data_IF_474396942336
#
_entry.id   IF_474396942336
#
_cell.length_a   1.000
_cell.length_b   1.000
_cell.length_c   1.000
_cell.angle_alpha   90.00
_cell.angle_beta   90.00
_cell.angle_gamma   90.00
#
_symmetry.space_group_name_H-M   'P 1'
#
loop_
_entity.id
_entity.type
_entity.pdbx_description
1 polymer ?
#
# COMPACT_ATOMS: atom_id res chain seq x y z
N UNK A 1 18.07 14.30 13.13
CA UNK A 1 18.99 15.00 11.68
C UNK A 1 17.99 16.55 12.03
N UNK A 2 16.60 16.26 12.08
CA UNK A 2 15.63 17.62 12.20
C UNK A 2 16.64 19.15 13.31
N UNK A 3 16.71 18.19 14.55
CA UNK A 3 17.11 18.74 15.22
C UNK A 3 18.45 19.53 14.85
N UNK A 4 19.57 18.86 14.43
CA UNK A 4 20.84 19.19 14.36
C UNK A 4 20.88 20.07 12.95
N UNK A 5 19.86 20.06 11.96
CA UNK A 5 19.55 21.18 11.29
C UNK A 5 19.37 22.36 11.73
N UNK A 6 18.47 22.58 12.71
CA UNK A 6 18.15 23.81 13.34
C UNK A 6 18.86 24.16 14.31
N UNK A 7 19.86 23.91 15.06
CA UNK A 7 21.07 24.02 15.38
C UNK A 7 21.84 24.48 14.63
N UNK A 8 22.27 24.31 13.26
CA UNK A 8 22.98 24.53 12.63
C UNK A 8 22.41 25.88 12.15
N UNK A 9 21.23 26.44 11.42
CA UNK A 9 20.46 27.32 11.06
C UNK A 9 20.26 28.38 12.48
N UNK A 10 20.72 28.09 13.50
CA UNK A 10 20.67 29.01 14.44
C UNK A 10 22.13 29.85 14.59
N UNK A 11 23.36 29.15 14.24
CA UNK A 11 24.76 29.39 14.13
C UNK A 11 24.75 30.10 13.19
N UNK A 12 24.18 29.90 12.16
CA UNK A 12 24.55 30.57 10.92
C UNK A 12 23.46 31.83 10.89
N UNK A 13 22.11 32.39 11.66
CA UNK A 13 21.38 33.70 11.64
C UNK A 13 21.25 33.53 13.31
N UNK A 14 22.33 34.21 13.80
CA UNK A 14 21.81 34.34 15.51
C UNK A 14 21.56 35.68 15.47
N UNK A 15 21.35 36.54 14.48
CA UNK A 15 20.21 37.70 15.26
C UNK A 15 18.75 38.00 14.44
N UNK A 16 18.78 36.23 14.43
CA UNK A 16 17.09 36.24 13.31
C UNK A 16 17.12 36.06 11.81
N UNK A 17 16.44 35.86 11.20
CA UNK A 17 16.30 35.89 9.89
C UNK A 17 15.64 37.46 9.79
N UNK A 18 15.05 38.29 10.54
CA UNK A 18 14.12 39.55 10.06
C UNK A 18 14.46 40.49 11.10
N UNK A 19 15.37 40.25 11.39
CA UNK A 19 16.02 41.48 11.98
C UNK A 19 15.96 41.63 14.06
N UNK A 20 16.41 42.35 15.25
CA UNK A 20 17.24 42.44 16.37
C UNK A 20 15.20 42.34 17.26
N UNK A 21 14.44 41.88 17.16
CA UNK A 21 12.60 41.73 17.87
C UNK A 21 12.31 40.66 17.19
N UNK A 22 12.37 40.27 16.20
CA UNK A 22 12.17 38.87 15.69
C UNK A 22 12.46 37.33 16.01
N UNK A 23 11.30 36.29 15.29
CA UNK A 23 11.32 34.95 16.20
C UNK A 23 12.69 34.19 16.65
N UNK A 24 12.98 34.63 17.35
CA UNK A 24 14.09 33.35 17.58
C UNK A 24 13.95 31.93 16.76
N UNK A 25 14.63 31.30 16.29
CA UNK A 25 15.21 29.75 15.81
C UNK A 25 15.12 28.96 16.93
N UNK A 26 13.87 27.82 17.08
CA UNK A 26 13.37 27.08 17.69
C UNK A 26 13.63 25.94 17.29
N UNK A 27 14.98 25.38 17.76
CA UNK A 27 15.08 24.17 16.95
C UNK A 27 14.58 22.69 17.37
N UNK A 28 13.99 23.19 18.48
CA UNK A 28 12.40 22.22 18.57
C UNK A 28 11.35 21.84 17.89
N UNK A 29 11.03 22.87 17.01
CA UNK A 29 10.41 22.87 15.64
C UNK A 29 10.73 21.95 14.59
N UNK A 30 12.13 22.44 14.08
CA UNK A 30 12.64 21.61 13.41
C UNK A 30 12.93 20.02 13.70
N UNK A 31 13.49 19.98 15.03
CA UNK A 31 13.53 18.47 14.97
C UNK A 31 11.96 17.60 14.88
N UNK A 32 10.76 18.05 15.00
CA UNK A 32 9.28 18.01 14.90
C UNK A 32 9.58 17.65 13.53
N UNK A 33 9.58 18.89 12.58
CA UNK A 33 9.80 18.64 10.87
C UNK A 33 10.15 17.53 10.48
N UNK A 34 11.19 17.49 11.06
CA UNK A 34 12.63 16.24 10.15
C UNK A 34 11.98 15.25 10.89
N UNK A 35 11.45 14.69 12.24
CA UNK A 35 10.82 13.71 12.03
C UNK A 35 9.71 13.16 11.93
N UNK A 36 8.96 14.42 11.23
CA UNK A 36 7.33 14.11 10.18
C UNK A 36 7.60 13.71 8.99
N UNK A 37 8.66 14.47 8.41
CA UNK A 37 9.19 14.55 6.96
C UNK A 37 9.72 12.89 6.67
N UNK A 38 10.48 13.07 7.97
CA UNK A 38 11.34 11.24 7.48
C UNK A 38 10.51 10.20 7.21
N UNK A 39 9.51 10.24 8.48
CA UNK A 39 8.56 8.88 8.74
C UNK A 39 7.58 9.26 7.48
N UNK A 40 6.95 9.76 7.26
CA UNK A 40 6.20 10.05 6.60
C UNK A 40 6.54 9.80 4.78
N UNK A 41 7.89 10.42 4.61
CA UNK A 41 8.67 9.92 3.20
C UNK A 41 8.26 8.39 3.51
N UNK A 42 9.12 7.79 4.51
CA UNK A 42 9.30 6.39 4.59
C UNK A 42 7.73 5.21 4.38
N UNK A 43 6.91 6.14 5.02
CA UNK A 43 5.66 5.04 5.16
C UNK A 43 4.38 4.93 3.84
N UNK A 44 5.07 6.41 3.28
CA UNK A 44 4.41 7.25 2.00
C UNK A 44 2.86 8.00 2.46
N UNK A 45 3.03 7.99 3.57
CA UNK A 45 1.66 8.66 4.75
C UNK A 45 1.71 9.94 4.73
N UNK A 46 0.64 10.63 4.29
CA UNK A 46 0.28 12.33 4.62
C UNK A 46 0.05 12.62 6.05
N UNK A 47 -0.72 10.79 6.66
CA UNK A 47 -1.23 11.41 8.04
C UNK A 47 -0.34 11.35 9.05
N UNK A 48 0.72 11.25 9.41
CA UNK A 48 2.28 11.37 9.71
C UNK A 48 2.14 13.19 10.34
N UNK A 49 1.68 13.80 9.52
CA UNK A 49 1.46 15.19 9.21
C UNK A 49 0.46 15.54 10.26
N UNK A 50 -0.56 15.14 10.43
CA UNK A 50 -1.65 15.09 11.18
C UNK A 50 -1.24 14.99 12.78
N UNK A 51 -0.87 13.45 12.84
CA UNK A 51 -0.71 13.18 14.07
C UNK A 51 -0.38 13.82 14.81
N UNK A 52 1.24 14.56 14.01
CA UNK A 52 1.76 15.15 14.59
C UNK A 52 1.43 16.59 14.77
N UNK A 53 0.52 17.06 14.58
CA UNK A 53 -0.11 18.40 14.82
C UNK A 53 -0.62 17.83 15.75
N UNK A 54 -1.79 16.99 15.78
CA UNK A 54 -2.53 16.36 17.28
C UNK A 54 -1.94 16.38 18.21
N UNK A 55 -0.56 16.14 18.49
CA UNK A 55 0.32 15.98 19.50
C UNK A 55 0.84 17.23 19.83
N UNK A 56 1.36 17.86 18.91
CA UNK A 56 1.67 19.60 19.79
C UNK A 56 0.46 20.67 19.99
N UNK A 57 -0.51 20.54 19.17
CA UNK A 57 -1.83 21.53 19.64
C UNK A 57 -1.98 22.83 19.87
N UNK A 58 -0.95 23.34 18.66
CA UNK A 58 -0.90 24.50 17.73
C UNK A 58 -1.22 24.66 16.34
N UNK A 59 -1.90 25.20 16.04
CA UNK A 59 -2.44 25.34 14.51
C UNK A 59 -1.94 26.23 13.83
N UNK A 60 -0.71 27.17 14.42
CA UNK A 60 -0.01 28.11 13.57
C UNK A 60 1.09 27.35 12.46
N UNK A 61 1.74 26.48 12.50
CA UNK A 61 2.59 25.64 12.12
C UNK A 61 2.30 24.62 11.56
N UNK A 62 0.93 24.30 11.16
CA UNK A 62 0.47 22.89 10.41
C UNK A 62 1.32 23.12 9.07
N UNK A 63 0.86 24.29 8.55
CA UNK A 63 1.16 24.31 7.14
C UNK A 63 2.16 24.23 6.23
N UNK A 64 3.48 24.89 7.03
CA UNK A 64 5.05 24.61 6.63
C UNK A 64 5.36 23.10 6.76
N UNK A 65 4.55 22.44 8.35
CA UNK A 65 5.12 21.27 8.26
C UNK A 65 4.24 19.81 7.11
N UNK A 66 3.36 20.50 6.73
CA UNK A 66 2.37 19.56 5.87
C UNK A 66 3.31 19.44 4.59
N UNK A 67 3.53 20.80 4.41
CA UNK A 67 4.31 20.70 2.95
C UNK A 67 5.14 20.09 2.98
N UNK A 68 5.88 20.26 4.07
CA UNK A 68 7.72 19.24 4.20
C UNK A 68 7.50 18.03 4.20
N UNK A 69 6.20 17.57 4.97
CA UNK A 69 5.88 15.93 4.49
C UNK A 69 5.33 15.58 3.12
N UNK A 70 4.67 16.36 2.56
CA UNK A 70 4.22 16.17 1.29
C UNK A 70 5.26 15.97 0.04
N UNK A 71 6.52 17.16 -0.02
CA UNK A 71 7.13 17.06 -0.64
C UNK A 71 8.79 16.21 -0.49
N UNK A 72 8.67 15.64 1.35
CA UNK A 72 9.20 14.42 1.58
C UNK A 72 8.40 13.54 0.74
N UNK A 73 7.37 12.85 0.82
CA UNK A 73 6.20 11.76 0.44
C UNK A 73 6.50 11.95 -1.00
N UNK A 74 6.40 12.95 -2.02
CA UNK A 74 6.57 13.26 -3.01
C UNK A 74 8.06 12.55 -3.96
N UNK A 75 9.06 12.88 -3.37
CA UNK A 75 10.32 12.86 -3.41
C UNK A 75 10.23 11.02 -3.35
N UNK A 76 9.79 10.78 -2.09
CA UNK A 76 9.89 9.31 -1.61
C UNK A 76 9.09 8.58 -2.71
N UNK A 77 8.20 8.26 -2.77
CA UNK A 77 7.18 7.84 -3.91
C UNK A 77 7.87 7.43 -5.32
N UNK A 78 8.64 8.65 -5.54
CA UNK A 78 9.48 8.60 -6.99
C UNK A 78 10.60 7.90 -6.92
N UNK A 79 11.12 7.82 -5.78
CA UNK A 79 12.69 7.05 -5.29
C UNK A 79 12.38 5.82 -5.71
N UNK A 80 11.55 5.28 -4.64
CA UNK A 80 11.45 4.12 -3.89
C UNK A 80 9.88 3.32 -3.58
N UNK A 81 9.61 2.36 -3.85
CA UNK A 81 8.11 1.87 -3.00
C UNK A 81 8.20 2.24 -1.61
N UNK A 82 6.96 2.21 -1.33
CA UNK A 82 6.71 2.33 0.24
C UNK A 82 7.51 1.07 1.03
N UNK A 83 8.13 1.43 2.50
CA UNK A 83 8.40 0.09 3.50
C UNK A 83 7.49 -1.07 3.33
N UNK A 84 6.31 -0.39 3.12
CA UNK A 84 5.18 -1.95 3.42
C UNK A 84 4.95 -2.60 1.71
N UNK A 85 4.63 -2.51 0.78
CA UNK A 85 4.92 -2.69 0.01
C UNK A 85 6.69 -3.91 -0.50
N UNK A 86 7.35 -2.87 -0.10
CA UNK A 86 8.89 -3.77 0.44
C UNK A 86 8.59 -4.82 0.98
N UNK A 87 8.35 -5.15 2.87
CA UNK A 87 7.91 -6.26 3.33
C UNK A 87 7.14 -6.94 2.95
N UNK A 88 5.70 -6.55 2.01
CA UNK A 88 5.23 -7.72 1.17
C UNK A 88 5.97 -8.38 0.56
N UNK A 89 6.65 -8.05 -0.64
CA UNK A 89 7.53 -8.20 -1.58
C UNK A 89 8.71 -9.33 -1.21
N UNK A 90 8.95 -8.85 0.12
CA UNK A 90 10.28 -9.44 0.91
C UNK A 90 9.77 -11.01 1.39
N UNK A 91 8.72 -10.74 1.96
CA UNK A 91 7.55 -11.93 2.59
C UNK A 91 6.72 -12.72 1.50
N UNK A 92 6.79 -12.29 0.33
CA UNK A 92 6.52 -13.33 -0.67
C UNK A 92 4.70 -13.98 -0.20
N UNK A 93 4.19 -12.36 0.55
CA UNK A 93 2.82 -12.19 0.89
C UNK A 93 2.21 -12.37 -0.82
N UNK A 94 0.85 -13.07 -1.03
CA UNK A 94 -0.15 -13.04 -1.71
C UNK A 94 -0.59 -11.81 -1.73
N UNK A 95 -0.64 -10.66 -2.20
CA UNK A 95 -0.72 -9.40 -2.40
C UNK A 95 -1.39 -8.87 -3.51
N UNK A 96 -2.24 -8.65 -4.06
CA UNK A 96 -2.80 -8.41 -5.39
C UNK A 96 -3.32 -6.57 -5.55
N UNK A 97 -1.98 -6.17 -6.22
CA UNK A 97 -1.35 -4.93 -6.24
C UNK A 97 -2.99 -4.05 -6.93
N UNK A 98 -3.21 -2.67 -6.93
CA UNK A 98 -3.83 -1.80 -7.32
C UNK A 98 -3.85 -1.48 -8.89
N UNK A 99 -4.91 -2.18 -9.27
CA UNK A 99 -4.80 -2.83 -11.07
C UNK A 99 -4.96 -1.04 -11.60
N UNK A 100 -4.16 0.25 -12.03
CA UNK A 100 -4.45 1.40 -12.44
C UNK A 100 -5.42 1.45 -13.64
N UNK A 101 -6.19 1.75 -13.25
CA UNK A 101 -7.29 2.33 -14.77
C UNK A 101 -6.95 2.36 -16.24
N UNK A 102 -5.69 3.25 -15.51
CA UNK A 102 -5.08 3.77 -17.21
C UNK A 102 -3.97 2.69 -17.97
N UNK A 103 -3.82 1.67 -17.15
CA UNK A 103 -3.08 0.86 -17.53
C UNK A 103 -3.50 -0.09 -19.04
N UNK A 104 -3.13 0.67 -20.25
CA UNK A 104 -3.63 0.54 -21.65
C UNK A 104 -3.19 -1.28 -21.62
N UNK A 105 -1.88 -1.51 -21.26
CA UNK A 105 -1.88 -3.61 -21.28
C UNK A 105 -2.90 -4.35 -20.15
N UNK A 106 -3.43 -3.76 -19.61
CA UNK A 106 -4.36 -4.92 -19.00
C UNK A 106 -5.50 -4.92 -19.37
N UNK A 107 -5.88 -3.98 -20.24
CA UNK A 107 -7.18 -3.77 -21.17
C UNK A 107 -7.84 -4.66 -22.13
N UNK A 108 -6.44 -5.61 -22.39
CA UNK A 108 -6.85 -6.55 -23.33
C UNK A 108 -6.22 -8.08 -22.41
N UNK A 109 -6.17 -8.13 -21.65
CA UNK A 109 -6.45 -9.69 -21.30
C UNK A 109 -7.83 -10.15 -20.82
N UNK A 110 -8.21 -11.21 -20.80
CA UNK A 110 -9.88 -11.92 -20.74
C UNK A 110 -9.17 -12.57 -20.00
N UNK A 111 -10.82 -12.97 -19.05
CA UNK A 111 -10.51 -14.02 -17.87
C UNK A 111 -10.10 -15.48 -18.36
N UNK A 112 -10.57 -15.45 -19.25
CA UNK A 112 -9.92 -16.98 -19.40
C UNK A 112 -8.87 -17.06 -20.07
N UNK A 113 -8.16 -15.95 -20.12
CA UNK A 113 -6.20 -16.48 -20.43
C UNK A 113 -5.81 -16.18 -18.33
N UNK A 114 -6.17 -16.44 -17.40
CA UNK A 114 -6.45 -16.27 -16.55
C UNK A 114 -6.65 -17.26 -15.80
N UNK A 115 -8.07 -17.58 -15.84
CA UNK A 115 -8.88 -18.64 -15.20
C UNK A 115 -8.31 -20.33 -15.19
N UNK A 116 -7.97 -20.82 -14.06
CA UNK A 116 -7.52 -22.47 -13.96
C UNK A 116 -8.98 -23.00 -15.24
N UNK A 117 -8.48 -23.66 -16.24
CA UNK A 117 -9.81 -24.31 -16.80
C UNK A 117 -9.63 -25.70 -16.83
N UNK A 118 -8.87 -26.51 -15.45
CA UNK A 118 -9.24 -27.75 -14.80
C UNK A 118 -9.55 -27.20 -13.54
N UNK A 119 -11.50 -27.13 -13.43
CA UNK A 119 -11.66 -27.31 -12.06
C UNK A 119 -12.83 -27.89 -12.01
N UNK A 120 -12.64 -29.39 -10.58
CA UNK A 120 -13.30 -30.48 -10.44
C UNK A 120 -14.90 -29.69 -9.99
N UNK A 121 -15.71 -30.32 -10.51
CA UNK A 121 -16.74 -29.46 -9.96
C UNK A 121 -17.75 -31.05 -9.42
N UNK A 122 -19.02 -30.35 -8.42
CA UNK A 122 -20.17 -31.01 -8.33
C UNK A 122 -21.47 -30.90 -8.52
N UNK A 123 -21.92 -32.12 -9.07
CA UNK A 123 -23.31 -31.96 -9.35
C UNK A 123 -24.18 -32.62 -8.58
N UNK A 124 -25.62 -32.27 -8.81
CA UNK A 124 -26.58 -32.92 -7.73
C UNK A 124 -27.40 -34.00 -7.96
N UNK A 125 -26.59 -35.13 -8.99
CA UNK A 125 -26.42 -36.55 -8.60
C UNK A 125 -25.16 -36.60 -8.19
N UNK A 126 -24.35 -36.42 -7.84
CA UNK A 126 -23.33 -36.83 -6.96
C UNK A 126 -23.29 -37.81 -5.86
N UNK A 127 -22.81 -38.75 -5.96
CA UNK A 127 -22.92 -39.36 -4.43
C UNK A 127 -22.14 -38.80 -3.47
N UNK A 128 -22.62 -39.23 -2.14
CA UNK A 128 -21.88 -38.79 -1.11
C UNK A 128 -20.32 -39.66 -0.77
N UNK A 129 -19.88 -40.41 -1.17
CA UNK A 129 -18.65 -41.08 -1.39
C UNK A 129 -18.17 -40.06 -2.71
N UNK A 130 -18.45 -39.61 -3.73
CA UNK A 130 -17.35 -38.89 -4.55
C UNK A 130 -17.20 -37.44 -3.94
N UNK A 131 -18.03 -37.33 -2.90
CA UNK A 131 -18.04 -35.71 -2.43
C UNK A 131 -16.87 -36.06 -1.17
N UNK A 132 -16.65 -37.12 -0.35
CA UNK A 132 -15.54 -37.66 0.42
C UNK A 132 -14.16 -37.91 -0.32
N UNK A 133 -14.29 -38.25 -1.68
CA UNK A 133 -12.81 -38.46 -2.31
C UNK A 133 -12.06 -36.96 -2.61
N UNK A 134 -13.13 -36.37 -3.72
CA UNK A 134 -12.96 -35.20 -3.62
C UNK A 134 -12.09 -34.03 -2.52
N UNK A 135 -12.91 -34.05 -1.61
CA UNK A 135 -12.52 -33.36 -0.23
C UNK A 135 -11.00 -33.84 0.44
N UNK A 136 -10.81 -35.93 0.19
CA UNK A 136 -9.64 -36.19 0.50
C UNK A 136 -8.45 -35.94 -0.55
N UNK A 137 -9.02 -35.96 -1.96
CA UNK A 137 -7.67 -35.11 -2.58
C UNK A 137 -7.10 -34.12 -2.68
N UNK A 138 -8.44 -33.14 -2.49
CA UNK A 138 -7.89 -31.57 -2.68
C UNK A 138 -8.24 -30.87 -0.84
N UNK A 139 -7.38 -31.20 -0.34
CA UNK A 139 -7.28 -30.51 1.10
C UNK A 139 -7.29 -29.07 1.02
N UNK A 140 -6.75 -28.18 0.08
CA UNK A 140 -6.36 -27.13 -0.10
C UNK A 140 -7.56 -26.46 -0.58
N UNK A 141 -8.67 -27.17 -0.99
CA UNK A 141 -9.70 -26.16 -1.88
C UNK A 141 -10.87 -25.86 -0.71
N UNK A 142 -11.35 -24.96 -0.49
CA UNK A 142 -12.35 -24.74 0.35
C UNK A 142 -13.61 -24.79 -0.14
N UNK A 143 -14.03 -24.58 -1.54
CA UNK A 143 -15.07 -24.50 -2.08
C UNK A 143 -15.39 -25.30 -3.55
N UNK A 144 -16.23 -26.06 -3.59
CA UNK A 144 -16.25 -26.29 -5.56
C UNK A 144 -17.57 -25.92 -6.01
N UNK A 145 -17.29 -25.78 -7.23
CA UNK A 145 -18.59 -24.96 -7.78
C UNK A 145 -19.38 -26.26 -7.92
N UNK A 146 -20.80 -26.21 -7.69
CA UNK A 146 -22.27 -27.28 -7.79
C UNK A 146 -22.24 -26.79 -9.10
N UNK A 147 -22.54 -27.89 -10.20
CA UNK A 147 -23.15 -28.30 -12.09
C UNK A 147 -24.50 -28.83 -11.66
N UNK A 148 -25.45 -28.64 -12.58
CA UNK A 148 -26.30 -29.49 -12.86
C UNK A 148 -26.41 -30.47 -13.59
N UNK A 149 -25.61 -30.60 -15.00
CA UNK A 149 -25.07 -31.87 -15.47
C UNK A 149 -23.87 -32.21 -16.15
N UNK A 150 -23.72 -33.09 -15.70
CA UNK A 150 -22.25 -33.83 -16.01
C UNK A 150 -22.09 -33.84 -17.79
N UNK A 151 -22.92 -33.90 -18.38
CA UNK A 151 -22.96 -34.42 -19.76
C UNK A 151 -22.40 -32.89 -20.85
N UNK A 152 -22.80 -31.39 -20.18
CA UNK A 152 -22.62 -30.53 -20.92
C UNK A 152 -21.08 -30.30 -21.18
N UNK A 153 -20.50 -30.41 -20.16
CA UNK A 153 -19.07 -30.12 -19.98
C UNK A 153 -17.98 -31.01 -21.04
N UNK A 154 -18.61 -32.34 -20.98
CA UNK A 154 -18.06 -33.37 -22.02
C UNK A 154 -18.01 -33.36 -23.56
N UNK A 155 -19.25 -32.25 -24.24
CA UNK A 155 -19.40 -31.86 -25.17
C UNK A 155 -18.68 -30.57 -25.89
N UNK A 156 -18.74 -29.62 -24.57
CA UNK A 156 -16.93 -28.67 -24.85
C UNK A 156 -15.42 -29.03 -24.81
N UNK A 157 -15.41 -29.82 -24.37
CA UNK A 157 -13.72 -30.87 -24.62
C UNK A 157 -13.86 -31.69 -25.91
N UNK A 158 -14.55 -31.51 -26.42
CA UNK A 158 -14.83 -32.36 -27.93
C UNK A 158 -14.92 -31.44 -29.42
N UNK A 159 -15.51 -30.24 -29.11
CA UNK A 159 -15.49 -28.80 -29.69
C UNK A 159 -14.57 -27.97 -29.70
N UNK A 160 -13.47 -27.91 -29.32
CA UNK A 160 -12.22 -27.16 -29.14
C UNK A 160 -11.31 -27.74 -29.62
#
# INVERSE_FOLDING_TARGET
MGRIMGEFVAVLYPTGLRGPNEIQTYPGVYAVVGAAAFCGGVTHTVSVAVIIFEMTGQIFYILPVMIAVLIANAISSYLQPSIYDSMIKIKNLPYLPDIPATSSSFHGIRAEQIMTKNVRYLSKESTYAEVQRLMSEMPKLRAFPIVEDKSVYSKSELSN
#
